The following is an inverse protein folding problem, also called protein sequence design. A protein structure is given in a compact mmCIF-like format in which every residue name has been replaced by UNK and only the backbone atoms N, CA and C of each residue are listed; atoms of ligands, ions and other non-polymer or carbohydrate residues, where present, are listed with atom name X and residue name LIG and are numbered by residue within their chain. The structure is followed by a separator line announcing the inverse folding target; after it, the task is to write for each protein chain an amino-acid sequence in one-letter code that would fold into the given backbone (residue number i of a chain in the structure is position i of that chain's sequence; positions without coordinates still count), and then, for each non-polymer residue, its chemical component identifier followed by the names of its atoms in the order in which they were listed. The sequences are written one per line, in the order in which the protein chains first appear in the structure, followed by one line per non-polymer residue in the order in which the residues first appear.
data_IF_610112759224
#
_entry.id   IF_610112759224
#
_cell.length_a   1.000
_cell.length_b   1.000
_cell.length_c   1.000
_cell.angle_alpha   90.00
_cell.angle_beta   90.00
_cell.angle_gamma   90.00
#
_symmetry.space_group_name_H-M   'P 1'
#
loop_
_entity.id
_entity.type
_entity.pdbx_description
1 polymer ?
#
# COMPACT_ATOMS: atom_id res chain seq x y z
N UNK A 1 32.92 -20.32 57.28
CA UNK A 1 33.00 -20.34 56.06
C UNK A 1 32.40 -19.41 55.68
N UNK A 2 33.66 -18.24 55.16
CA UNK A 2 33.90 -17.70 54.04
C UNK A 2 32.57 -17.00 53.70
N UNK A 3 32.97 -15.69 53.11
CA UNK A 3 33.40 -14.36 52.71
C UNK A 3 32.98 -13.27 52.32
N UNK A 4 33.32 -12.01 53.42
CA UNK A 4 33.47 -10.95 52.76
C UNK A 4 32.43 -9.97 51.40
N UNK A 5 31.81 -8.85 51.90
CA UNK A 5 31.42 -7.58 50.87
C UNK A 5 32.79 -7.07 50.85
N UNK A 6 32.46 -5.91 49.62
CA UNK A 6 31.97 -5.21 49.75
C UNK A 6 31.98 -4.12 48.51
N UNK A 7 30.47 -3.60 48.25
CA UNK A 7 30.19 -2.12 46.99
C UNK A 7 31.47 -1.64 46.80
N UNK A 8 31.87 -1.01 45.75
CA UNK A 8 30.73 0.24 45.40
C UNK A 8 30.84 0.54 43.52
N UNK A 9 29.56 0.77 43.49
CA UNK A 9 29.44 1.46 41.32
C UNK A 9 30.31 2.61 41.51
N UNK A 10 30.71 3.01 39.91
CA UNK A 10 30.37 4.18 40.22
C UNK A 10 30.11 4.18 38.67
N UNK A 11 28.95 5.24 38.50
CA UNK A 11 28.42 5.84 37.06
C UNK A 11 29.37 6.47 36.73
N UNK A 12 29.45 6.25 34.92
CA UNK A 12 30.01 7.38 33.97
C UNK A 12 28.80 7.74 33.65
N UNK A 13 28.12 9.10 33.02
CA UNK A 13 27.69 9.32 32.25
C UNK A 13 28.77 9.99 31.33
N UNK A 14 28.39 9.36 29.96
CA UNK A 14 28.92 10.99 28.64
C UNK A 14 27.67 11.18 28.24
N UNK A 15 26.83 11.92 28.33
CA UNK A 15 26.96 13.58 27.89
C UNK A 15 26.60 12.86 25.95
N UNK A 16 24.88 13.96 25.96
CA UNK A 16 24.84 14.21 24.59
C UNK A 16 25.54 14.98 23.50
N UNK A 17 25.88 14.97 22.51
CA UNK A 17 25.99 15.28 21.16
C UNK A 17 24.99 15.63 20.27
N UNK A 18 23.83 16.66 20.29
CA UNK A 18 22.73 16.83 19.36
C UNK A 18 23.15 17.25 18.64
N UNK A 19 24.02 17.00 17.54
CA UNK A 19 24.35 17.85 16.45
C UNK A 19 23.29 18.49 15.43
N UNK A 20 22.86 19.15 15.78
CA UNK A 20 21.86 20.37 15.36
C UNK A 20 22.22 21.12 13.90
N UNK A 21 22.41 20.13 12.61
CA UNK A 21 22.53 20.53 11.46
C UNK A 21 22.18 21.92 11.21
N UNK A 22 22.84 23.16 10.79
CA UNK A 22 21.69 24.01 10.26
C UNK A 22 21.53 23.52 9.18
N UNK A 23 20.02 23.71 8.70
CA UNK A 23 19.50 24.14 7.01
C UNK A 23 20.13 25.47 6.30
N UNK A 24 20.91 25.37 5.54
CA UNK A 24 21.01 26.41 4.70
C UNK A 24 19.86 26.40 4.16
N UNK A 25 19.03 27.83 4.52
CA UNK A 25 18.07 28.20 3.50
C UNK A 25 18.82 28.95 2.33
N UNK A 26 18.82 28.79 1.38
CA UNK A 26 19.20 28.85 -0.09
C UNK A 26 17.60 29.64 -0.34
N UNK A 27 17.47 30.98 -0.25
CA UNK A 27 16.87 32.23 -0.87
C UNK A 27 16.95 31.66 -1.72
N UNK A 28 16.15 31.11 -2.75
CA UNK A 28 16.27 31.48 -4.22
C UNK A 28 15.08 31.91 -4.90
N UNK A 29 15.77 33.38 -5.20
CA UNK A 29 14.82 34.38 -6.01
C UNK A 29 13.14 33.78 -6.52
N UNK A 30 12.31 33.97 -6.08
CA UNK A 30 10.95 34.10 -7.07
C UNK A 30 10.60 34.85 -8.41
N UNK A 31 10.97 34.83 -9.37
CA UNK A 31 10.64 36.00 -10.32
C UNK A 31 9.35 35.56 -10.91
N UNK A 32 9.27 36.57 -10.32
CA UNK A 32 7.27 37.29 -10.02
C UNK A 32 7.22 36.98 -11.52
N UNK A 33 6.55 36.36 -12.05
CA UNK A 33 6.02 36.39 -13.87
C UNK A 33 4.43 36.32 -13.55
N UNK A 34 3.90 37.24 -12.85
CA UNK A 34 2.05 38.03 -12.98
C UNK A 34 1.70 37.66 -14.77
N UNK A 35 1.61 36.57 -14.80
CA UNK A 35 0.98 36.63 -16.26
C UNK A 35 -0.79 36.37 -16.11
N UNK A 36 -1.57 37.64 -17.10
CA UNK A 36 -2.33 37.92 -16.41
C UNK A 36 -4.06 36.98 -16.32
N UNK A 37 -4.76 36.99 -15.75
CA UNK A 37 -6.30 36.98 -15.72
C UNK A 37 -6.34 36.98 -17.37
N UNK A 38 -6.56 35.83 -18.34
CA UNK A 38 -7.39 36.09 -19.29
C UNK A 38 -8.51 35.03 -18.85
N UNK A 39 -9.63 35.84 -18.16
CA UNK A 39 -10.96 35.53 -18.53
C UNK A 39 -11.31 35.36 -19.46
N UNK A 40 -11.56 34.43 -20.48
CA UNK A 40 -12.25 34.47 -21.43
C UNK A 40 -13.13 33.04 -21.29
N UNK A 41 -14.69 33.56 -20.79
CA UNK A 41 -15.59 33.08 -21.59
C UNK A 41 -15.55 31.46 -22.01
N UNK A 42 -16.28 30.96 -20.73
CA UNK A 42 -16.86 29.10 -21.27
C UNK A 42 -17.43 28.85 -20.29
N UNK A 43 -18.17 29.77 -20.01
CA UNK A 43 -20.28 29.92 -19.63
C UNK A 43 -21.07 30.06 -20.56
N UNK A 44 -21.32 28.86 -21.15
CA UNK A 44 -22.31 29.76 -22.53
C UNK A 44 -22.45 28.53 -23.60
N UNK A 45 -22.45 27.26 -23.21
CA UNK A 45 -22.59 26.08 -24.75
C UNK A 45 -23.56 25.08 -23.77
N UNK A 46 -25.13 24.99 -23.67
CA UNK A 46 -25.68 23.55 -23.71
C UNK A 46 -25.09 22.40 -24.62
N UNK A 47 -24.66 21.73 -23.35
CA UNK A 47 -24.01 20.31 -23.73
C UNK A 47 -25.36 19.48 -23.71
N UNK A 48 -25.74 19.58 -25.33
CA UNK A 48 -26.73 18.62 -25.57
C UNK A 48 -26.79 17.00 -24.63
N UNK A 49 -28.05 16.24 -24.43
CA UNK A 49 -27.91 15.19 -23.58
C UNK A 49 -27.31 14.11 -24.23
N UNK A 50 -26.54 14.46 -25.66
CA UNK A 50 -26.18 13.18 -26.11
C UNK A 50 -24.44 13.10 -26.05
N UNK A 51 -23.92 14.24 -25.46
CA UNK A 51 -22.63 14.16 -25.61
C UNK A 51 -22.36 13.57 -23.98
N UNK A 52 -23.20 13.76 -23.22
CA UNK A 52 -23.47 13.24 -21.77
C UNK A 52 -23.70 11.53 -21.89
N UNK A 53 -24.05 10.85 -22.54
CA UNK A 53 -24.31 9.82 -22.75
C UNK A 53 -22.86 8.77 -23.43
N UNK A 54 -22.19 9.52 -24.20
CA UNK A 54 -20.91 9.04 -24.69
C UNK A 54 -19.87 9.35 -23.29
N UNK A 55 -19.91 10.29 -22.47
CA UNK A 55 -19.09 10.72 -21.64
C UNK A 55 -19.20 9.46 -20.15
N UNK A 56 -20.56 9.37 -20.05
CA UNK A 56 -20.72 7.73 -19.45
C UNK A 56 -20.13 6.08 -19.88
N UNK A 57 -20.07 6.45 -21.46
CA UNK A 57 -20.07 4.92 -21.65
C UNK A 57 -18.03 4.91 -22.07
N UNK A 58 -17.87 5.82 -21.41
CA UNK A 58 -16.07 6.42 -21.36
C UNK A 58 -15.96 6.09 -19.99
N UNK A 59 -16.56 6.39 -19.09
CA UNK A 59 -16.12 5.68 -17.83
C UNK A 59 -16.51 4.52 -17.47
N UNK A 60 -17.74 3.81 -18.04
CA UNK A 60 -18.15 2.43 -17.77
C UNK A 60 -17.11 1.03 -18.33
N UNK A 61 -16.35 1.90 -19.55
CA UNK A 61 -14.97 1.45 -20.22
C UNK A 61 -13.81 1.25 -19.32
N UNK A 62 -13.39 2.51 -18.73
CA UNK A 62 -11.94 2.52 -18.03
C UNK A 62 -12.37 1.62 -16.73
N UNK A 63 -13.27 1.85 -15.81
CA UNK A 63 -13.81 0.63 -14.66
C UNK A 63 -13.77 -0.73 -15.18
N UNK A 64 -13.96 -0.83 -16.62
CA UNK A 64 -14.38 -2.44 -16.70
C UNK A 64 -12.39 -2.63 -17.01
N UNK A 65 -11.61 -1.88 -17.57
CA UNK A 65 -10.52 -2.26 -17.71
C UNK A 65 -9.45 -1.78 -16.95
N UNK A 66 -9.48 -1.19 -15.83
CA UNK A 66 -8.87 -1.32 -14.53
C UNK A 66 -9.02 -3.12 -13.86
N UNK A 67 -10.64 -2.58 -13.75
CA UNK A 67 -10.98 -4.33 -12.96
C UNK A 67 -10.02 -5.72 -13.95
N UNK A 68 -10.31 -5.65 -15.38
CA UNK A 68 -9.61 -7.07 -15.83
C UNK A 68 -7.92 -6.54 -15.04
N UNK A 69 -6.78 -5.41 -15.10
CA UNK A 69 -5.87 -5.29 -14.86
C UNK A 69 -5.26 -5.46 -13.51
N UNK A 70 -6.48 -5.68 -12.69
CA UNK A 70 -6.48 -5.54 -11.25
C UNK A 70 -6.97 -7.00 -11.12
N UNK A 71 -7.99 -8.06 -11.99
CA UNK A 71 -7.93 -9.81 -11.75
C UNK A 71 -6.85 -10.64 -12.23
N UNK A 72 -5.70 -9.94 -13.46
CA UNK A 72 -4.56 -10.53 -13.56
C UNK A 72 -3.47 -10.06 -12.54
N UNK A 73 -3.38 -8.98 -12.20
CA UNK A 73 -2.39 -8.74 -11.03
C UNK A 73 -2.83 -10.18 -9.73
N UNK A 74 -3.85 -9.74 -9.55
CA UNK A 74 -4.12 -10.90 -8.61
C UNK A 74 -4.28 -12.25 -8.79
N UNK A 75 -4.09 -12.90 -10.31
CA UNK A 75 -4.05 -14.61 -10.85
C UNK A 75 -2.20 -14.40 -10.70
N UNK A 76 -1.87 -13.66 -11.06
CA UNK A 76 -0.58 -13.45 -10.96
C UNK A 76 0.52 -13.61 -9.38
N UNK A 77 -0.95 -13.65 -8.69
CA UNK A 77 -0.24 -13.43 -7.14
C UNK A 77 1.37 -14.96 -6.35
N UNK A 78 0.85 -15.65 -7.33
CA UNK A 78 1.86 -16.93 -7.05
C UNK A 78 3.24 -16.60 -8.13
N UNK A 79 3.27 -15.98 -9.20
CA UNK A 79 4.48 -15.24 -9.18
C UNK A 79 5.03 -14.36 -8.99
N UNK A 80 5.15 -13.92 -8.16
CA UNK A 80 5.05 -12.42 -7.24
C UNK A 80 5.54 -13.09 -6.18
N UNK A 81 5.14 -14.02 -5.69
CA UNK A 81 5.48 -14.63 -4.66
C UNK A 81 6.73 -15.36 -4.98
N UNK A 82 6.82 -16.03 -5.98
CA UNK A 82 7.84 -16.54 -6.61
C UNK A 82 9.17 -16.01 -6.80
N UNK A 83 8.59 -14.72 -6.85
CA UNK A 83 10.04 -13.65 -7.73
C UNK A 83 10.10 -12.93 -6.44
N UNK A 84 9.51 -12.55 -5.70
CA UNK A 84 9.88 -12.17 -4.00
C UNK A 84 11.28 -13.07 -2.89
N UNK A 85 10.83 -15.04 -3.52
CA UNK A 85 11.63 -15.73 -3.24
C UNK A 85 13.08 -15.51 -3.46
N UNK A 86 13.04 -15.07 -4.67
CA UNK A 86 14.39 -15.40 -5.62
C UNK A 86 15.14 -13.52 -5.13
N UNK A 87 14.31 -12.70 -5.38
CA UNK A 87 14.88 -11.10 -5.06
C UNK A 87 15.19 -10.91 -3.15
N UNK A 88 14.42 -11.98 -2.44
CA UNK A 88 14.81 -11.65 -0.69
C UNK A 88 15.89 -12.76 -0.64
N UNK A 89 16.71 -13.58 -2.15
CA UNK A 89 17.62 -14.54 -1.24
C UNK A 89 17.40 -15.12 -0.68
N UNK A 90 16.11 -15.90 -0.33
CA UNK A 90 16.01 -16.96 0.50
C UNK A 90 16.18 -17.79 0.81
N UNK A 91 16.74 -18.15 1.59
CA UNK A 91 17.82 -19.57 2.66
C UNK A 91 16.75 -20.65 2.86
N UNK A 92 17.36 -21.65 2.49
CA UNK A 92 17.14 -23.24 2.97
C UNK A 92 15.98 -23.12 4.75
N UNK A 93 17.03 -22.28 5.68
CA UNK A 93 17.19 -22.50 6.90
C UNK A 93 15.62 -21.24 7.38
N UNK A 94 15.32 -20.37 6.20
CA UNK A 94 14.53 -19.14 6.23
C UNK A 94 13.03 -19.85 5.48
N UNK A 95 13.05 -21.15 5.03
CA UNK A 95 11.95 -21.43 4.56
C UNK A 95 10.64 -21.56 5.22
N UNK A 96 10.85 -22.21 6.26
CA UNK A 96 9.75 -22.23 7.32
C UNK A 96 8.68 -20.82 7.35
N UNK A 97 9.77 -20.04 7.63
CA UNK A 97 8.91 -18.65 8.32
C UNK A 97 8.47 -17.82 6.26
N UNK A 98 9.34 -18.63 5.63
CA UNK A 98 8.94 -17.79 4.04
C UNK A 98 7.40 -18.13 3.65
N UNK A 99 7.59 -19.36 3.90
CA UNK A 99 6.19 -20.41 3.56
C UNK A 99 5.05 -19.50 4.26
N UNK A 100 4.74 -19.27 5.35
CA UNK A 100 4.38 -18.77 6.30
C UNK A 100 3.34 -17.52 5.54
N UNK A 101 4.54 -16.40 5.16
CA UNK A 101 4.70 -15.24 5.05
C UNK A 101 3.85 -15.25 3.03
N UNK A 102 4.24 -16.29 2.67
CA UNK A 102 3.85 -17.10 1.06
C UNK A 102 2.57 -16.83 1.02
N UNK A 103 2.39 -18.20 2.48
CA UNK A 103 0.68 -18.62 2.28
C UNK A 103 -0.18 -17.02 2.75
N UNK A 104 0.29 -16.22 3.65
CA UNK A 104 -0.69 -14.91 3.96
C UNK A 104 -0.58 -14.06 2.61
N UNK A 105 0.05 -14.00 1.94
CA UNK A 105 -0.15 -13.24 0.80
C UNK A 105 -0.55 -13.67 -0.51
N UNK A 106 -0.70 -15.11 -0.77
CA UNK A 106 -1.80 -15.84 -1.22
C UNK A 106 -3.18 -15.94 -0.87
N UNK A 107 -3.87 -15.87 0.20
CA UNK A 107 -4.69 -15.91 0.98
C UNK A 107 -5.41 -14.65 0.69
N UNK A 108 -4.33 -13.52 1.06
CA UNK A 108 -4.99 -12.13 0.88
C UNK A 108 -5.39 -11.55 -0.22
N UNK A 109 -4.09 -12.41 -1.62
CA UNK A 109 -4.92 -11.95 -2.85
C UNK A 109 -6.07 -12.53 -3.35
N UNK A 110 -6.07 -14.45 -2.60
CA UNK A 110 -7.19 -14.93 -3.10
C UNK A 110 -8.71 -13.67 -2.42
N UNK A 111 -8.61 -13.68 -1.18
CA UNK A 111 -9.54 -12.77 -0.80
C UNK A 111 -10.22 -11.30 -1.35
N UNK A 112 -9.02 -10.95 -2.11
CA UNK A 112 -9.35 -9.75 -2.91
C UNK A 112 -10.27 -10.32 -4.22
N UNK A 113 -10.18 -11.14 -4.41
CA UNK A 113 -10.83 -11.36 -6.02
C UNK A 113 -12.12 -12.26 -5.73
N UNK A 114 -12.72 -12.96 -4.70
CA UNK A 114 -13.63 -13.03 -4.01
C UNK A 114 -14.59 -11.60 -3.86
N UNK A 115 -14.16 -10.97 -3.26
CA UNK A 115 -14.46 -9.34 -3.05
C UNK A 115 -14.89 -8.33 -4.19
N UNK A 116 -13.84 -9.35 -5.14
CA UNK A 116 -14.75 -8.13 -6.50
C UNK A 116 -15.59 -8.97 -7.32
N UNK A 117 -15.68 -10.36 -7.09
CA UNK A 117 -16.60 -10.95 -7.79
C UNK A 117 -17.59 -10.67 -7.06
N UNK A 118 -17.72 -10.82 -5.39
CA UNK A 118 -19.12 -10.44 -4.49
C UNK A 118 -19.35 -9.14 -5.11
N UNK A 119 -18.76 -8.49 -5.38
CA UNK A 119 -19.05 -6.88 -5.94
C UNK A 119 -19.67 -6.69 -7.27
N UNK A 120 -18.80 -7.84 -8.54
CA UNK A 120 -19.47 -7.60 -9.42
C UNK A 120 -20.56 -8.23 -9.57
N UNK A 121 -21.37 -9.57 -9.12
CA UNK A 121 -22.44 -10.24 -9.03
C UNK A 121 -23.63 -9.22 -8.19
N UNK A 122 -23.49 -8.16 -7.18
CA UNK A 122 -24.36 -7.33 -6.31
C UNK A 122 -24.51 -6.30 -7.46
N UNK A 123 -23.30 -5.50 -7.94
CA UNK A 123 -23.79 -4.47 -9.24
C UNK A 123 -24.31 -5.02 -10.28
N UNK A 124 -24.39 -6.62 -10.80
CA UNK A 124 -25.16 -6.96 -12.35
C UNK A 124 -26.53 -7.49 -11.72
N UNK A 125 -27.29 -7.85 -10.69
CA UNK A 125 -28.32 -8.00 -9.99
C UNK A 125 -28.75 -6.82 -9.53
N UNK A 126 -28.65 -5.16 -8.90
CA UNK A 126 -29.26 -4.60 -8.38
C UNK A 126 -29.74 -3.27 -9.34
N UNK A 127 -28.85 -3.63 -10.66
CA UNK A 127 -29.44 -2.29 -11.31
C UNK A 127 -29.79 -1.03 -11.04
N UNK A 128 -29.86 -0.65 -9.81
CA UNK A 128 -30.10 0.77 -9.00
C UNK A 128 -28.86 1.06 -8.30
N UNK A 129 -28.66 2.56 -8.38
CA UNK A 129 -27.82 3.11 -7.63
C UNK A 129 -27.83 3.48 -5.98
N UNK A 130 -26.76 2.67 -5.44
CA UNK A 130 -26.73 2.76 -3.90
C UNK A 130 -26.66 3.99 -3.54
N UNK A 131 -27.61 4.52 -1.93
CA UNK A 131 -27.72 5.68 -1.70
C UNK A 131 -26.35 5.87 -1.08
N UNK A 132 -26.22 7.38 -0.57
CA UNK A 132 -25.12 7.96 -0.17
C UNK A 132 -24.36 7.06 1.20
N UNK A 133 -25.01 6.73 2.35
CA UNK A 133 -25.05 5.55 3.40
C UNK A 133 -24.14 4.15 2.90
N UNK A 134 -25.12 3.68 1.92
CA UNK A 134 -24.66 2.64 1.88
C UNK A 134 -23.19 2.62 0.99
N UNK A 135 -23.20 3.59 -0.08
CA UNK A 135 -21.72 3.82 -0.75
C UNK A 135 -20.63 4.21 0.41
N UNK A 136 -20.97 4.67 1.65
CA UNK A 136 -19.91 5.08 2.69
C UNK A 136 -19.69 3.67 3.47
N UNK A 137 -21.12 3.06 3.85
CA UNK A 137 -20.87 1.56 4.43
C UNK A 137 -19.78 0.56 3.67
N UNK A 138 -19.92 0.73 1.89
CA UNK A 138 -19.25 0.01 1.27
C UNK A 138 -17.66 0.32 1.54
N UNK A 139 -17.39 1.49 1.28
CA UNK A 139 -15.66 2.23 0.96
C UNK A 139 -15.82 1.85 2.47
N UNK A 140 -16.13 1.96 4.09
CA UNK A 140 -15.74 1.74 4.78
C UNK A 140 -15.46 0.25 5.37
N UNK A 141 -16.25 -0.72 4.36
CA UNK A 141 -16.18 -2.21 4.58
C UNK A 141 -14.71 -2.63 3.69
N UNK A 142 -14.04 -1.99 2.76
CA UNK A 142 -13.39 -2.21 2.17
C UNK A 142 -12.23 -1.80 2.59
N UNK A 143 -12.28 -0.61 3.18
CA UNK A 143 -10.94 -0.49 3.88
C UNK A 143 -10.44 -1.17 4.65
N UNK A 144 -11.48 -1.48 5.90
CA UNK A 144 -11.06 -2.24 7.01
C UNK A 144 -10.29 -3.57 6.48
N UNK A 145 -11.48 -3.99 5.77
CA UNK A 145 -10.76 -5.70 5.31
C UNK A 145 -9.10 -5.67 4.65
N UNK A 146 -9.10 -4.01 3.98
CA UNK A 146 -7.82 -3.91 3.18
C UNK A 146 -6.78 -4.05 4.79
N UNK A 147 -7.25 -3.38 5.42
CA UNK A 147 -6.29 -3.11 6.63
C UNK A 147 -5.89 -4.45 7.31
N UNK A 148 -7.23 -5.29 7.65
CA UNK A 148 -6.97 -6.24 7.84
C UNK A 148 -5.86 -7.76 7.29
N UNK A 149 -5.79 -7.04 6.18
CA UNK A 149 -5.11 -7.92 4.88
C UNK A 149 -3.41 -7.66 5.19
N UNK A 150 -3.76 -6.33 5.40
CA UNK A 150 -2.44 -5.73 5.70
C UNK A 150 -1.31 -6.23 6.82
N UNK A 151 -2.05 -6.13 8.05
CA UNK A 151 -1.96 -6.41 9.46
C UNK A 151 -1.72 -8.03 9.24
N UNK A 152 -2.16 -8.78 8.71
CA UNK A 152 -1.71 -10.68 8.18
C UNK A 152 -0.70 -10.66 7.51
N UNK A 153 -0.53 -9.81 6.77
CA UNK A 153 1.05 -9.75 5.60
C UNK A 153 1.90 -9.29 6.75
N UNK A 154 1.60 -8.48 7.57
CA UNK A 154 2.59 -8.04 8.76
C UNK A 154 3.24 -8.80 9.39
N UNK A 155 2.20 -9.45 10.07
CA UNK A 155 2.33 -10.35 10.82
C UNK A 155 2.95 -11.93 10.68
N UNK A 156 2.93 -12.40 9.40
CA UNK A 156 3.23 -13.06 8.73
C UNK A 156 5.09 -12.63 8.59
N UNK A 157 5.05 -11.41 7.82
CA UNK A 157 6.48 -10.88 7.50
C UNK A 157 7.51 -10.72 8.90
N UNK A 158 7.41 -10.65 10.09
CA UNK A 158 7.90 -10.04 11.28
C UNK A 158 8.92 -11.07 11.43
N UNK A 159 8.69 -12.36 11.97
CA UNK A 159 9.76 -13.20 12.02
C UNK A 159 10.54 -13.63 10.91
N UNK A 160 10.05 -13.67 9.53
CA UNK A 160 10.93 -13.72 8.36
C UNK A 160 11.97 -12.27 8.55
N UNK A 161 11.44 -11.16 8.63
CA UNK A 161 12.15 -10.15 8.83
C UNK A 161 13.60 -10.29 9.55
N UNK A 162 12.51 -10.48 10.96
CA UNK A 162 13.87 -10.81 12.11
C UNK A 162 15.13 -11.63 11.95
N UNK A 163 14.89 -12.79 10.76
CA UNK A 163 15.88 -13.57 10.48
C UNK A 163 16.39 -13.17 8.87
N UNK A 164 16.18 -11.92 8.72
CA UNK A 164 17.46 -11.48 7.42
C UNK A 164 18.64 -11.14 7.88
N UNK A 165 19.50 -11.16 6.64
CA UNK A 165 20.53 -10.38 6.84
C UNK A 165 20.55 -8.85 6.69
N UNK A 166 21.03 -7.77 7.12
CA UNK A 166 21.73 -6.48 6.79
C UNK A 166 21.39 -6.93 5.04
N UNK A 167 21.64 -7.05 4.31
CA UNK A 167 21.44 -7.08 2.84
C UNK A 167 19.77 -7.52 2.39
N UNK A 168 19.71 -8.63 3.23
CA UNK A 168 17.87 -8.92 2.91
C UNK A 168 17.04 -7.93 3.30
N UNK A 169 17.37 -7.10 4.84
CA UNK A 169 16.51 -5.58 5.04
C UNK A 169 16.42 -5.12 4.07
N UNK A 170 17.90 -4.57 3.65
CA UNK A 170 18.19 -3.45 2.41
C UNK A 170 17.10 -3.84 1.40
N UNK A 171 16.96 -5.25 0.70
CA UNK A 171 16.21 -5.38 -0.17
C UNK A 171 14.69 -5.09 0.31
N UNK A 172 14.58 -6.23 1.61
CA UNK A 172 12.66 -5.82 1.65
C UNK A 172 12.64 -4.66 2.44
N UNK A 173 12.99 -3.47 2.33
CA UNK A 173 12.60 -2.09 2.79
C UNK A 173 12.71 -1.26 1.85
N UNK A 174 12.89 -2.09 0.63
CA UNK A 174 13.09 -1.34 -1.09
C UNK A 174 11.83 -1.82 -2.05
N UNK A 175 11.13 -2.50 -1.13
CA UNK A 175 9.47 -3.14 -1.53
C UNK A 175 8.64 -1.85 -1.30
N UNK A 176 7.75 -1.87 -2.22
CA UNK A 176 6.38 -1.29 -2.28
C UNK A 176 5.29 -1.71 -1.61
N UNK A 177 4.55 -1.49 -1.38
CA UNK A 177 3.20 -1.32 -0.95
C UNK A 177 2.19 -1.40 -1.59
N UNK A 178 1.65 -1.71 -2.19
CA UNK A 178 0.38 -1.69 -3.35
C UNK A 178 -0.94 -1.72 -2.64
N UNK A 179 -1.80 -1.24 -3.71
CA UNK A 179 -2.85 -2.13 -3.35
C UNK A 179 -3.26 -3.46 -3.01
N UNK A 180 -2.51 -4.11 -3.62
CA UNK A 180 -2.05 -5.53 -3.31
C UNK A 180 -1.45 -5.83 -2.52
N UNK A 181 -0.90 -5.54 -1.87
CA UNK A 181 0.00 -5.64 -0.83
C UNK A 181 1.92 -5.44 -1.31
N UNK A 182 2.73 -6.56 -0.74
CA UNK A 182 4.03 -6.09 -0.99
C UNK A 182 4.29 -6.41 -2.56
N UNK A 183 5.11 -5.34 -2.77
CA UNK A 183 5.87 -5.22 -4.96
C UNK A 183 6.88 -5.00 -4.79
#
# INVERSE_FOLDING_TARGET
MKIRAPLPFPILSIAAALAVVPLSVSAQDAPMMGGGMKGGDMMGGGMKGEDMMKGCDMMGGDMSHMRSMMREKLSHAGDRVAALKTELKITEAQTPAWNKFADAFLVSAKSMEEAMDAMHHKMMQSGAAASLPEKLEHHAKMAAAHLARLQAIKDALDPLYASFSDEQKKLADGLNIGPMGVM
#
